data_IF_415979239486
#
_entry.id   IF_415979239486
#
_cell.length_a   1.000
_cell.length_b   1.000
_cell.length_c   1.000
_cell.angle_alpha   90.00
_cell.angle_beta   90.00
_cell.angle_gamma   90.00
#
_symmetry.space_group_name_H-M   'P 1'
#
loop_
_entity.id
_entity.type
_entity.pdbx_description
1 polymer ?
#
# COMPACT_ATOMS: atom_id res chain seq x y z
N UNK A 1 -19.56 -37.63 18.19
CA UNK A 1 -18.30 -39.14 18.61
C UNK A 1 -17.33 -38.66 19.58
N UNK A 2 -16.63 -37.68 18.80
CA UNK A 2 -15.87 -36.71 19.49
C UNK A 2 -16.14 -36.50 20.58
N UNK A 3 -17.11 -35.14 20.42
CA UNK A 3 -17.91 -34.44 21.83
C UNK A 3 -17.86 -35.44 23.11
N UNK A 4 -18.58 -36.97 22.62
CA UNK A 4 -18.68 -38.01 23.35
C UNK A 4 -17.35 -38.57 24.35
N UNK A 5 -16.12 -38.77 23.25
CA UNK A 5 -15.09 -39.48 24.07
C UNK A 5 -14.14 -38.48 25.04
N UNK A 6 -14.41 -37.13 24.60
CA UNK A 6 -13.71 -35.54 25.19
C UNK A 6 -14.96 -35.89 26.63
N UNK A 7 -15.94 -35.31 26.57
CA UNK A 7 -16.64 -36.12 27.88
C UNK A 7 -16.35 -36.87 28.48
N UNK A 8 -16.28 -38.24 28.19
CA UNK A 8 -15.67 -39.71 28.65
C UNK A 8 -14.60 -39.09 29.81
N UNK A 9 -13.10 -38.53 28.78
CA UNK A 9 -12.29 -38.40 29.50
C UNK A 9 -12.29 -37.05 30.53
N UNK A 10 -13.07 -35.73 30.45
CA UNK A 10 -13.54 -35.50 30.95
C UNK A 10 -13.71 -35.34 32.63
N UNK A 11 -15.09 -36.52 32.16
CA UNK A 11 -15.58 -37.02 33.64
C UNK A 11 -14.55 -37.87 34.79
N UNK A 12 -13.11 -38.62 33.80
CA UNK A 12 -12.67 -39.41 34.81
C UNK A 12 -11.79 -37.93 35.95
N UNK A 13 -11.76 -37.40 35.50
CA UNK A 13 -10.65 -36.37 36.24
C UNK A 13 -10.64 -35.98 37.82
N UNK A 14 -10.08 -35.91 38.95
CA UNK A 14 -9.99 -35.39 39.63
C UNK A 14 -10.30 -33.92 39.85
N UNK A 15 -10.49 -33.12 40.90
CA UNK A 15 -10.47 -31.59 41.24
C UNK A 15 -9.31 -30.96 40.85
N UNK A 16 -8.09 -31.39 41.38
CA UNK A 16 -6.56 -30.91 40.59
C UNK A 16 -6.53 -31.22 39.62
N UNK A 17 -6.63 -32.22 39.16
CA UNK A 17 -6.18 -32.61 37.55
C UNK A 17 -7.14 -31.52 36.48
N UNK A 18 -8.62 -30.88 36.60
CA UNK A 18 -9.13 -30.62 36.19
C UNK A 18 -8.75 -29.09 36.50
N UNK A 19 -8.40 -28.74 37.37
CA UNK A 19 -7.68 -27.44 37.74
C UNK A 19 -6.87 -26.66 37.05
N UNK A 20 -5.44 -27.96 36.83
CA UNK A 20 -4.00 -28.48 35.76
C UNK A 20 -4.65 -28.19 34.67
N UNK A 21 -5.54 -28.79 34.35
CA UNK A 21 -6.06 -28.63 32.55
C UNK A 21 -6.73 -27.13 32.33
N UNK A 22 -7.93 -26.82 33.28
CA UNK A 22 -8.21 -25.55 32.96
C UNK A 22 -7.02 -24.34 33.02
N UNK A 23 -6.01 -24.31 33.88
CA UNK A 23 -4.60 -23.43 33.86
C UNK A 23 -4.11 -23.75 32.55
N UNK A 24 -4.22 -24.83 31.63
CA UNK A 24 -3.47 -24.99 30.71
C UNK A 24 -3.90 -24.53 29.38
N UNK A 25 -5.17 -24.76 29.61
CA UNK A 25 -5.62 -24.28 28.37
C UNK A 25 -6.54 -23.07 28.37
N UNK A 26 -6.64 -21.90 29.45
CA UNK A 26 -6.44 -20.90 29.81
C UNK A 26 -5.05 -20.09 29.45
N UNK A 27 -4.01 -20.81 29.77
CA UNK A 27 -2.31 -19.80 28.97
C UNK A 27 -2.25 -20.41 27.52
N UNK A 28 -3.20 -21.59 26.93
CA UNK A 28 -2.76 -21.58 25.49
C UNK A 28 -3.68 -20.55 24.85
N UNK A 29 -4.96 -20.24 25.37
CA UNK A 29 -5.74 -19.28 25.13
C UNK A 29 -4.91 -18.00 24.94
N UNK A 30 -4.51 -17.61 26.16
CA UNK A 30 -3.81 -16.42 26.21
C UNK A 30 -2.54 -15.93 24.98
N UNK A 31 -2.12 -17.48 24.91
CA UNK A 31 -0.87 -17.35 23.42
C UNK A 31 -1.34 -17.17 22.61
N UNK A 32 -2.43 -17.59 22.22
CA UNK A 32 -3.29 -17.51 21.04
C UNK A 32 -3.87 -15.84 20.81
N UNK A 33 -4.09 -15.62 21.78
CA UNK A 33 -4.73 -14.27 21.82
C UNK A 33 -3.55 -13.08 21.38
N UNK A 34 -2.34 -13.18 22.34
CA UNK A 34 -1.28 -12.47 22.46
C UNK A 34 -0.67 -12.43 20.75
N UNK A 35 -1.01 -14.23 20.17
CA UNK A 35 -0.32 -14.12 18.69
C UNK A 35 -1.04 -13.76 17.75
N UNK A 36 -2.32 -13.79 17.73
CA UNK A 36 -3.56 -13.89 16.84
C UNK A 36 -4.39 -12.72 16.58
N UNK A 37 -4.47 -12.35 17.59
CA UNK A 37 -5.66 -11.18 18.19
C UNK A 37 -4.83 -9.86 17.52
N UNK A 38 -5.55 -9.27 16.51
CA UNK A 38 -5.07 -8.37 15.98
C UNK A 38 -5.92 -6.77 16.27
N UNK A 39 -5.77 -6.32 16.96
CA UNK A 39 -6.20 -4.61 17.45
C UNK A 39 -5.31 -3.39 17.19
N UNK A 40 -6.73 -2.74 17.28
CA UNK A 40 -6.58 -0.81 16.89
C UNK A 40 -5.45 -0.44 18.02
N UNK A 41 -4.27 -0.15 17.34
CA UNK A 41 -3.34 0.86 18.56
C UNK A 41 -3.52 2.21 18.50
N UNK A 42 -4.00 3.07 17.33
CA UNK A 42 -3.90 4.37 17.33
C UNK A 42 -4.49 4.19 15.79
N UNK A 43 -5.62 5.87 15.22
CA UNK A 43 -5.99 6.22 14.12
C UNK A 43 -5.27 7.44 14.04
N UNK A 44 -4.39 7.65 13.27
CA UNK A 44 -3.52 9.07 13.02
C UNK A 44 -4.51 9.87 11.60
N UNK A 45 -4.95 10.90 11.78
CA UNK A 45 -5.27 11.58 10.75
C UNK A 45 -3.98 12.09 10.18
N UNK A 46 -3.62 12.01 8.55
CA UNK A 46 -2.43 12.58 8.19
C UNK A 46 -2.88 13.73 7.18
N UNK A 47 -3.91 13.44 6.25
CA UNK A 47 -4.44 14.88 5.81
C UNK A 47 -5.79 14.78 5.96
N UNK A 48 -6.35 15.86 5.56
CA UNK A 48 -8.13 15.58 5.68
C UNK A 48 -8.69 14.30 4.70
N UNK A 49 -7.71 13.78 3.95
CA UNK A 49 -8.61 12.70 3.45
C UNK A 49 -8.18 11.26 3.74
N UNK A 50 -6.95 11.53 4.46
CA UNK A 50 -5.81 9.71 4.55
C UNK A 50 -5.92 10.02 5.90
N UNK A 51 -5.69 8.55 5.90
CA UNK A 51 -5.70 7.90 7.81
C UNK A 51 -4.97 7.17 7.71
N UNK A 52 -3.87 6.78 8.78
CA UNK A 52 -3.30 5.85 9.12
C UNK A 52 -3.51 5.22 10.20
N UNK A 53 -3.74 3.76 9.77
CA UNK A 53 -4.10 2.45 11.16
C UNK A 53 -3.17 1.82 11.43
N UNK A 54 -2.72 1.47 13.00
CA UNK A 54 -1.90 1.19 13.56
C UNK A 54 -1.93 0.34 14.15
N UNK A 55 -2.09 -1.33 14.03
CA UNK A 55 -2.30 -2.45 14.14
C UNK A 55 -1.50 -3.05 15.00
N UNK A 56 -1.78 -3.61 16.57
CA UNK A 56 -0.75 -4.27 17.14
C UNK A 56 -0.88 -6.18 16.17
N UNK A 57 -0.22 -6.43 15.75
CA UNK A 57 -0.30 -7.63 15.22
C UNK A 57 1.07 -8.33 14.76
N UNK A 58 1.51 -9.50 15.73
CA UNK A 58 2.94 -9.88 15.92
C UNK A 58 3.10 -10.53 14.73
N UNK A 59 2.26 -11.82 14.69
CA UNK A 59 2.60 -12.53 13.24
C UNK A 59 2.58 -12.25 12.48
N UNK A 60 1.37 -10.75 11.52
CA UNK A 60 1.65 -10.56 10.56
C UNK A 60 2.97 -9.35 10.45
N UNK A 61 3.24 -8.23 11.42
CA UNK A 61 4.61 -7.48 11.71
C UNK A 61 5.89 -8.77 10.77
N UNK A 62 5.84 -9.66 11.99
CA UNK A 62 6.87 -10.90 12.03
C UNK A 62 7.20 -11.43 10.35
N UNK A 63 6.28 -11.43 9.48
CA UNK A 63 6.45 -11.93 7.82
C UNK A 63 6.68 -11.52 7.03
N UNK A 64 6.29 -9.80 7.30
CA UNK A 64 5.97 -9.06 6.67
C UNK A 64 7.60 -8.55 5.51
N UNK A 65 7.50 -8.21 4.29
CA UNK A 65 8.53 -8.53 3.17
C UNK A 65 8.34 -6.26 3.16
N UNK A 66 9.12 -5.76 2.48
CA UNK A 66 8.56 -4.79 1.37
C UNK A 66 7.84 -4.82 0.24
N UNK A 67 6.62 -4.33 0.39
CA UNK A 67 6.00 -4.06 -0.98
C UNK A 67 4.87 -4.76 -1.10
N UNK A 68 4.53 -6.01 0.40
CA UNK A 68 3.66 -6.66 0.84
C UNK A 68 2.19 -5.48 1.62
N UNK A 69 1.40 -6.40 1.46
CA UNK A 69 0.08 -5.74 1.88
C UNK A 69 -0.66 -6.69 2.52
N UNK A 70 -1.96 -6.02 3.15
CA UNK A 70 -3.07 -7.36 4.45
C UNK A 70 -3.97 -6.46 3.85
N UNK A 71 -5.08 -7.03 4.51
CA UNK A 71 -6.74 -6.84 4.50
C UNK A 71 -7.00 -6.91 5.45
N UNK A 72 -7.69 -5.91 5.70
CA UNK A 72 -8.09 -5.69 7.21
C UNK A 72 -10.11 -5.43 7.13
N UNK A 73 -10.66 -5.84 8.01
CA UNK A 73 -11.90 -4.88 8.44
C UNK A 73 -12.11 -5.08 9.60
N UNK A 74 -13.45 -4.34 10.19
CA UNK A 74 -13.53 -4.76 11.67
C UNK A 74 -14.58 -6.29 11.75
N UNK A 75 -14.54 -6.48 12.68
CA UNK A 75 -15.71 -7.21 13.29
C UNK A 75 -17.35 -6.88 13.01
N UNK A 76 -18.34 -7.82 11.95
CA UNK A 76 -20.00 -7.05 11.91
C UNK A 76 -20.12 -7.46 13.71
N UNK A 77 -19.63 -8.57 14.20
CA UNK A 77 -20.30 -8.57 15.52
C UNK A 77 -20.26 -7.50 16.43
N UNK A 78 -19.38 -6.57 16.22
CA UNK A 78 -18.87 -5.99 17.46
C UNK A 78 -19.13 -4.00 16.58
N UNK A 79 -19.71 -4.22 15.34
CA UNK A 79 -19.77 -2.80 14.68
C UNK A 79 -20.81 -2.18 15.26
N UNK A 80 -20.74 -0.65 15.41
CA UNK A 80 -21.52 0.34 16.05
C UNK A 80 -22.76 0.17 15.20
N UNK A 81 -23.96 0.61 15.86
CA UNK A 81 -24.92 0.12 14.66
C UNK A 81 -25.74 1.69 14.78
N UNK A 82 -26.04 2.92 13.47
CA UNK A 82 -26.25 3.93 13.48
C UNK A 82 -27.81 4.20 12.90
N UNK A 83 -29.04 4.49 13.32
CA UNK A 83 -29.91 4.75 12.50
C UNK A 83 -30.67 3.39 12.03
N UNK A 84 -30.54 2.43 12.53
CA UNK A 84 -30.61 0.98 12.59
C UNK A 84 -29.44 -0.06 10.97
N UNK A 85 -28.25 0.91 10.88
CA UNK A 85 -27.48 0.46 9.64
C UNK A 85 -26.31 -0.20 10.79
N UNK A 86 -26.32 -1.31 9.85
CA UNK A 86 -25.03 -1.90 10.99
C UNK A 86 -23.33 -1.37 10.13
N UNK A 87 -22.84 -0.42 10.60
CA UNK A 87 -21.53 -0.08 10.18
C UNK A 87 -20.28 -0.96 9.95
N UNK A 88 -20.27 -2.30 9.29
CA UNK A 88 -19.30 -2.77 8.70
C UNK A 88 -18.48 -2.33 7.64
N UNK A 89 -17.42 -2.62 8.22
CA UNK A 89 -16.06 -2.28 6.53
C UNK A 89 -16.15 -3.27 6.22
N UNK A 90 -16.04 -3.56 4.56
CA UNK A 90 -15.48 -4.47 3.41
C UNK A 90 -14.47 -4.37 3.75
N UNK A 91 -13.79 -5.52 3.56
CA UNK A 91 -12.07 -5.77 3.73
C UNK A 91 -11.21 -5.24 2.46
N UNK A 92 -10.57 -4.06 3.51
CA UNK A 92 -9.55 -2.83 2.66
C UNK A 92 -8.65 -3.80 2.15
N UNK A 93 -7.82 -3.78 1.05
CA UNK A 93 -6.28 -3.74 1.16
C UNK A 93 -5.60 -3.34 0.87
N UNK A 94 -4.88 -2.96 1.91
CA UNK A 94 -3.86 -2.06 2.01
C UNK A 94 -2.31 -2.27 2.40
N UNK A 95 -1.70 -1.52 2.04
CA UNK A 95 -0.32 -1.27 1.96
C UNK A 95 0.34 -1.53 3.04
N UNK A 96 0.89 -2.29 3.75
CA UNK A 96 2.29 -1.77 4.78
C UNK A 96 3.33 -0.56 4.52
N UNK A 97 2.50 0.17 5.06
CA UNK A 97 3.64 1.43 4.94
C UNK A 97 4.79 1.29 5.56
N UNK A 98 4.41 1.35 7.14
CA UNK A 98 5.71 0.93 8.30
C UNK A 98 5.40 -0.49 8.87
N UNK A 99 6.32 -1.18 9.52
CA UNK A 99 5.94 -2.37 10.02
C UNK A 99 7.48 -2.44 11.21
N UNK A 100 7.24 -2.46 12.42
CA UNK A 100 7.98 -2.63 13.47
C UNK A 100 7.76 -4.23 14.22
N UNK A 101 8.58 -4.96 13.80
CA UNK A 101 8.85 -6.41 14.14
C UNK A 101 8.74 -6.59 15.35
N UNK A 102 9.82 -5.09 16.12
CA UNK A 102 9.60 -5.68 17.10
C UNK A 102 8.75 -5.72 18.51
N UNK A 103 8.20 -4.58 18.05
CA UNK A 103 7.02 -4.11 18.68
C UNK A 103 5.48 -5.32 18.33
N UNK A 104 5.62 -5.76 17.53
CA UNK A 104 4.80 -6.40 16.10
C UNK A 104 3.62 -5.51 15.86
N UNK A 105 4.19 -4.05 15.57
CA UNK A 105 3.13 -3.37 14.84
C UNK A 105 3.05 -2.97 13.32
N UNK A 106 2.07 -2.70 12.61
CA UNK A 106 2.09 -2.78 11.11
C UNK A 106 0.61 -1.46 10.97
N UNK A 107 1.57 -0.44 10.65
CA UNK A 107 0.98 0.41 9.86
C UNK A 107 0.30 0.44 8.49
N UNK A 108 -0.86 0.65 8.52
CA UNK A 108 -1.66 0.63 7.42
C UNK A 108 -2.18 2.32 6.43
N UNK A 109 -2.24 2.44 5.27
CA UNK A 109 -2.77 3.97 4.73
C UNK A 109 -3.35 3.70 4.30
N UNK A 110 -5.18 4.34 4.46
CA UNK A 110 -6.00 4.34 3.76
C UNK A 110 -6.61 5.68 3.64
N UNK A 111 -6.91 5.86 1.82
CA UNK A 111 -7.30 6.84 1.86
C UNK A 111 -8.71 6.81 1.81
N UNK A 112 -9.62 7.79 2.39
CA UNK A 112 -11.10 7.81 2.71
C UNK A 112 -11.89 8.42 1.37
N UNK A 113 -11.86 7.36 -0.18
CA UNK A 113 -12.66 7.35 -1.06
C UNK A 113 -14.01 6.60 -1.35
N UNK A 114 -13.92 5.51 -0.16
CA UNK A 114 -15.14 4.87 -0.46
C UNK A 114 -15.61 4.73 1.22
N UNK A 115 -16.98 4.00 1.21
CA UNK A 115 -17.61 4.23 2.59
C UNK A 115 -16.99 3.37 3.48
N UNK A 116 -16.66 2.05 3.23
CA UNK A 116 -15.35 1.30 4.51
C UNK A 116 -14.38 1.56 4.56
N UNK A 117 -13.32 2.69 3.40
CA UNK A 117 -12.23 3.30 3.90
C UNK A 117 -12.28 4.42 4.59
N UNK A 118 -13.47 5.20 4.55
CA UNK A 118 -14.12 5.94 5.54
C UNK A 118 -14.62 5.49 7.07
N UNK A 119 -14.79 4.41 7.30
CA UNK A 119 -14.98 3.74 8.45
C UNK A 119 -14.43 3.20 8.99
N UNK A 120 -12.71 3.20 8.35
CA UNK A 120 -11.19 3.01 9.01
C UNK A 120 -11.31 4.20 9.88
N UNK A 121 -11.32 5.24 9.76
CA UNK A 121 -10.81 6.99 10.58
C UNK A 121 -12.26 6.52 11.84
N UNK A 122 -13.06 6.09 11.85
CA UNK A 122 -14.10 5.99 13.13
C UNK A 122 -13.74 4.92 14.19
N UNK A 123 -12.87 3.86 14.17
CA UNK A 123 -12.02 2.94 14.57
C UNK A 123 -11.43 3.48 16.17
N UNK A 124 -11.30 2.64 16.96
CA UNK A 124 -10.70 3.23 18.38
C UNK A 124 -9.57 2.47 18.54
N UNK A 125 -8.80 3.04 19.36
CA UNK A 125 -8.03 2.49 20.44
C UNK A 125 -8.17 0.92 20.89
N UNK A 126 -7.76 -0.10 20.67
CA UNK A 126 -8.51 -1.77 21.85
C UNK A 126 -9.30 -2.10 20.91
N UNK A 127 -10.02 -1.69 19.60
CA UNK A 127 -11.32 -2.06 18.98
C UNK A 127 -10.26 -3.64 18.57
N UNK A 128 -10.73 -4.73 18.21
CA UNK A 128 -10.40 -5.94 17.52
C UNK A 128 -10.79 -5.80 16.14
N UNK A 129 -9.80 -5.92 15.02
CA UNK A 129 -10.15 -6.35 13.44
C UNK A 129 -9.47 -7.53 13.35
N UNK A 130 -9.92 -7.78 11.95
CA UNK A 130 -9.93 -9.00 11.46
C UNK A 130 -8.58 -8.39 10.48
N UNK A 131 -7.01 -8.64 10.53
CA UNK A 131 -6.39 -8.81 9.71
C UNK A 131 -5.43 -9.79 9.07
N UNK A 132 -6.03 -9.94 7.49
CA UNK A 132 -5.47 -11.11 6.67
C UNK A 132 -4.36 -10.42 6.30
N UNK A 133 -3.15 -11.19 6.46
CA UNK A 133 -1.63 -11.52 5.54
C UNK A 133 -0.81 -11.66 6.51
N UNK A 134 0.46 -11.47 5.95
CA UNK A 134 0.77 -10.79 4.82
C UNK A 134 0.58 -11.41 3.61
N UNK A 135 0.01 -10.48 2.42
CA UNK A 135 0.04 -11.14 1.03
C UNK A 135 0.70 -10.19 0.00
N UNK A 136 0.76 -11.00 -1.43
CA UNK A 136 1.76 -10.50 -2.20
C UNK A 136 2.91 -10.83 -2.57
N UNK A 137 4.00 -10.85 -3.38
CA UNK A 137 5.10 -11.23 -3.41
C UNK A 137 5.51 -10.07 -3.24
N UNK A 138 6.84 -10.16 -1.94
CA UNK A 138 8.08 -8.84 -1.84
C UNK A 138 8.09 -8.71 -3.20
N UNK A 139 8.66 -6.89 -3.11
CA UNK A 139 9.43 -6.32 -4.28
C UNK A 139 10.81 -7.07 -4.30
N UNK A 140 10.70 -6.98 -5.62
CA UNK A 140 12.55 -7.68 -6.33
C UNK A 140 13.63 -6.68 -5.76
N UNK A 141 14.45 -6.42 -4.68
CA UNK A 141 15.44 -5.53 -4.08
C UNK A 141 16.77 -5.99 -4.49
N UNK A 142 17.18 -5.36 -5.69
CA UNK A 142 18.54 -5.44 -6.37
C UNK A 142 19.82 -4.99 -5.55
N UNK A 143 20.71 -5.14 -5.30
CA UNK A 143 21.73 -4.54 -4.93
C UNK A 143 22.71 -3.61 -5.94
N UNK A 144 23.29 -2.78 -5.88
CA UNK A 144 24.37 -2.07 -6.19
C UNK A 144 24.20 -1.37 -7.17
N UNK A 145 22.79 -0.87 -7.30
CA UNK A 145 21.84 -0.27 -8.54
C UNK A 145 21.56 1.00 -8.25
N UNK A 146 20.92 1.70 -9.34
CA UNK A 146 20.59 2.86 -9.32
C UNK A 146 19.35 2.94 -9.36
N UNK A 147 18.23 2.92 -8.57
CA UNK A 147 16.85 3.16 -8.20
C UNK A 147 15.94 3.71 -8.57
N UNK A 148 15.40 3.99 -9.12
CA UNK A 148 13.67 5.30 -8.99
C UNK A 148 12.73 4.82 -8.63
N UNK A 149 12.40 5.59 -8.04
CA UNK A 149 11.13 5.17 -6.95
C UNK A 149 10.04 6.73 -7.50
N UNK A 150 8.80 6.41 -7.97
CA UNK A 150 7.76 7.22 -8.68
C UNK A 150 6.52 7.32 -7.98
N UNK A 151 6.16 7.80 -7.16
CA UNK A 151 4.75 7.46 -6.17
C UNK A 151 4.15 8.86 -6.65
N UNK A 152 2.80 8.41 -6.68
CA UNK A 152 1.93 9.51 -6.81
C UNK A 152 0.59 9.05 -5.67
N UNK A 153 0.40 10.73 -5.33
CA UNK A 153 -0.70 10.47 -4.47
C UNK A 153 -0.35 9.18 -3.36
N UNK A 154 -1.58 8.85 -2.47
CA UNK A 154 -1.38 7.24 -1.82
C UNK A 154 -0.52 6.44 -2.46
N UNK A 155 -0.09 6.43 -3.73
CA UNK A 155 1.28 5.34 -3.63
C UNK A 155 2.31 5.61 -3.30
N UNK A 156 2.60 6.52 -2.77
CA UNK A 156 3.52 6.81 -1.69
C UNK A 156 3.79 6.10 -0.59
N UNK A 157 2.59 5.55 -0.02
CA UNK A 157 2.69 4.61 1.40
C UNK A 157 3.21 3.65 0.89
N UNK A 158 3.42 3.14 -0.40
CA UNK A 158 3.96 1.55 -0.76
C UNK A 158 5.72 1.62 -0.57
N UNK A 159 6.09 2.93 -1.13
CA UNK A 159 7.40 3.16 -1.49
C UNK A 159 8.03 3.44 -0.28
N UNK A 160 6.94 3.94 1.24
CA UNK A 160 8.25 3.78 2.44
C UNK A 160 9.00 2.11 2.61
N UNK A 161 8.48 1.47 2.41
CA UNK A 161 8.88 0.29 3.19
C UNK A 161 10.23 -0.35 1.29
N UNK A 162 9.55 0.18 0.50
CA UNK A 162 10.55 -0.42 -0.75
C UNK A 162 11.84 0.11 -0.23
N UNK A 163 11.65 1.60 -0.63
CA UNK A 163 13.23 2.50 -0.34
C UNK A 163 13.67 2.58 0.21
N UNK A 164 13.46 2.20 2.02
CA UNK A 164 14.36 1.69 3.00
C UNK A 164 14.97 0.58 2.96
N UNK A 165 14.14 -0.57 2.07
CA UNK A 165 14.77 -1.56 1.68
C UNK A 165 16.06 -1.57 0.44
N UNK A 166 15.37 -0.89 -0.08
CA UNK A 166 16.81 -0.58 -1.36
C UNK A 166 17.87 -0.33 -0.74
N UNK A 167 17.61 0.76 -0.11
CA UNK A 167 19.08 1.65 0.46
C UNK A 167 19.63 0.57 1.36
N UNK A 168 19.49 0.23 2.29
CA UNK A 168 19.77 -1.07 2.78
C UNK A 168 20.48 -2.06 2.22
N UNK A 169 20.39 -2.41 1.24
CA UNK A 169 21.04 -3.25 0.52
C UNK A 169 21.74 -2.66 -0.65
N UNK A 170 22.05 -1.70 -0.22
CA UNK A 170 23.19 -0.68 -0.91
C UNK A 170 23.05 0.01 -2.20
N UNK A 171 21.62 0.37 -3.07
CA UNK A 171 21.29 0.94 -3.84
C UNK A 171 21.50 2.36 -3.80
N UNK A 172 21.50 3.24 -4.64
CA UNK A 172 21.32 4.69 -4.67
C UNK A 172 19.51 4.68 -5.06
N UNK A 173 18.76 5.85 -4.77
CA UNK A 173 17.90 5.20 -4.20
C UNK A 173 17.39 7.32 -4.95
N UNK A 174 16.56 7.45 -6.61
CA UNK A 174 16.48 8.98 -6.13
C UNK A 174 14.04 8.56 -6.49
N UNK A 175 13.67 9.43 -5.28
CA UNK A 175 12.47 9.60 -5.20
C UNK A 175 11.76 11.05 -6.42
N UNK A 176 11.04 10.68 -6.94
CA UNK A 176 9.63 10.93 -7.54
C UNK A 176 8.54 11.31 -6.90
N UNK A 177 8.30 12.00 -5.35
CA UNK A 177 7.15 12.01 -4.90
C UNK A 177 6.02 12.93 -5.01
N UNK A 178 4.87 12.39 -5.96
CA UNK A 178 3.74 13.16 -6.82
C UNK A 178 2.70 13.89 -6.09
N UNK A 179 1.94 14.69 -5.75
CA UNK A 179 0.81 14.97 -5.20
C UNK A 179 -0.11 16.22 -5.70
N UNK A 180 -1.60 15.80 -6.19
CA UNK A 180 -2.34 17.19 -6.54
C UNK A 180 -2.20 18.07 -5.74
N UNK A 181 -2.27 18.26 -4.22
CA UNK A 181 -2.12 19.44 -3.65
C UNK A 181 -1.41 19.51 -2.68
N UNK A 182 -0.35 20.59 -2.19
CA UNK A 182 0.65 20.58 -1.17
C UNK A 182 0.37 20.15 -0.02
N UNK A 183 -1.47 20.14 0.45
CA UNK A 183 -1.46 19.97 2.00
C UNK A 183 -1.92 17.90 1.52
N UNK A 184 -1.64 17.50 0.63
CA UNK A 184 -2.18 15.70 0.35
C UNK A 184 -0.34 15.08 1.10
N UNK A 185 0.20 15.73 1.19
CA UNK A 185 1.87 14.97 1.34
C UNK A 185 1.44 14.28 2.84
N UNK A 186 2.30 13.44 3.05
CA UNK A 186 2.30 13.01 4.87
C UNK A 186 3.26 12.28 4.61
N UNK A 187 3.56 11.76 5.98
CA UNK A 187 4.90 10.72 6.25
C UNK A 187 6.12 11.52 5.52
N UNK A 188 6.24 12.65 5.47
CA UNK A 188 7.66 13.44 5.00
C UNK A 188 8.90 13.12 5.16
N UNK A 189 9.29 12.30 6.68
CA UNK A 189 10.48 12.07 7.01
C UNK A 189 10.20 10.44 6.55
N UNK A 190 9.31 9.71 6.28
CA UNK A 190 9.00 8.42 5.73
C UNK A 190 9.69 8.00 4.44
N UNK A 191 9.35 9.02 3.53
CA UNK A 191 9.75 9.36 2.21
C UNK A 191 11.11 9.84 2.12
N UNK A 192 11.71 10.56 2.88
CA UNK A 192 12.92 11.26 2.72
C UNK A 192 13.87 9.86 3.36
N UNK A 193 13.37 9.43 4.46
CA UNK A 193 14.06 7.79 4.70
C UNK A 193 14.74 6.98 3.70
N UNK A 194 13.49 7.22 2.90
CA UNK A 194 13.44 5.82 1.40
C UNK A 194 14.52 6.54 0.39
N UNK A 195 14.79 7.51 0.38
CA UNK A 195 15.55 7.67 -0.79
C UNK A 195 16.63 8.80 -0.60
N UNK A 196 17.89 8.81 -1.20
CA UNK A 196 19.19 9.76 -1.17
C UNK A 196 18.95 10.97 -1.76
N UNK A 197 18.04 10.85 -2.77
CA UNK A 197 17.48 12.59 -3.13
C UNK A 197 15.83 12.09 -3.68
N UNK A 198 15.00 13.46 -2.92
CA UNK A 198 13.05 13.23 -3.14
C UNK A 198 13.57 14.45 -4.19
N UNK A 199 12.51 14.46 -4.70
CA UNK A 199 11.95 15.38 -5.90
C UNK A 199 10.84 15.89 -5.42
N UNK A 200 10.13 16.66 -4.98
CA UNK A 200 8.64 16.77 -4.26
C UNK A 200 8.43 17.26 -5.84
N UNK A 201 6.84 16.84 -6.38
CA UNK A 201 6.10 17.75 -7.24
C UNK A 201 4.86 18.16 -6.69
N UNK A 202 3.91 18.88 -6.97
CA UNK A 202 2.73 19.41 -6.92
C UNK A 202 2.13 19.69 -7.99
N UNK A 203 0.66 19.35 -7.94
CA UNK A 203 0.16 20.01 -9.57
C UNK A 203 0.02 21.70 -9.69
N UNK A 204 0.13 22.27 -10.63
CA UNK A 204 -0.02 23.60 -10.82
C UNK A 204 -1.51 23.54 -10.62
N UNK A 205 -1.95 24.98 -9.01
CA UNK A 205 -3.19 25.25 -8.79
C UNK A 205 -3.25 26.70 -8.48
N UNK A 206 -4.43 27.12 -8.61
CA UNK A 206 -4.86 28.31 -7.94
C UNK A 206 -3.86 28.93 -6.17
N UNK A 207 -3.15 29.57 -6.23
CA UNK A 207 -2.42 30.05 -4.54
C UNK A 207 -1.49 28.45 -4.32
N UNK A 208 -1.20 27.88 -5.15
CA UNK A 208 -0.14 26.54 -4.71
C UNK A 208 1.07 27.08 -4.50
N UNK A 209 1.30 26.92 -3.32
CA UNK A 209 3.00 27.70 -2.53
C UNK A 209 3.64 26.26 -2.45
N UNK A 210 5.20 26.66 -3.29
CA UNK A 210 5.72 25.30 -3.16
C UNK A 210 6.37 25.28 -1.95
N UNK A 211 6.68 23.73 -2.19
CA UNK A 211 7.30 23.26 -0.86
C UNK A 211 8.59 23.36 -0.66
N UNK A 212 9.45 23.96 0.90
CA UNK A 212 10.16 24.02 0.95
C UNK A 212 11.10 22.46 1.50
N UNK A 213 12.14 21.92 0.54
CA UNK A 213 12.32 20.46 1.07
C UNK A 213 13.24 20.32 2.69
N UNK A 214 13.11 19.86 3.21
CA UNK A 214 14.07 19.72 4.92
C UNK A 214 15.43 19.25 4.78
N UNK A 215 15.66 18.85 3.52
CA UNK A 215 17.19 17.99 3.34
C UNK A 215 17.62 19.15 2.07
N UNK A 216 18.84 19.42 1.95
CA UNK A 216 19.56 20.15 1.24
C UNK A 216 19.52 19.68 -0.67
N UNK A 217 19.53 18.31 -0.57
CA UNK A 217 20.05 17.29 -1.62
C UNK A 217 18.33 17.55 -2.41
N UNK A 218 17.39 17.97 -1.46
CA UNK A 218 16.25 17.52 -2.05
C UNK A 218 15.25 18.73 -2.76
N UNK A 219 14.52 18.86 -4.01
CA UNK A 219 14.16 19.70 -4.94
C UNK A 219 12.61 19.39 -4.41
N UNK A 220 12.05 20.63 -4.76
CA UNK A 220 10.83 20.71 -5.56
C UNK A 220 10.30 21.22 -6.51
N UNK A 221 9.33 21.16 -7.35
CA UNK A 221 8.64 21.69 -8.32
C UNK A 221 7.23 21.64 -8.55
N UNK A 222 6.94 22.69 -9.24
CA UNK A 222 5.72 23.05 -9.64
C UNK A 222 4.85 22.91 -10.77
N UNK A 223 4.38 21.35 -10.39
CA UNK A 223 3.82 21.04 -12.52
C UNK A 223 3.47 19.15 -11.50
N UNK A 224 2.86 18.64 -13.09
CA UNK A 224 2.74 17.00 -12.40
C UNK A 224 4.67 16.60 -12.50
N UNK A 225 4.44 15.10 -12.21
CA UNK A 225 5.69 14.50 -12.01
C UNK A 225 6.27 13.62 -13.26
N UNK A 226 6.07 13.67 -14.44
CA UNK A 226 6.91 14.07 -15.79
C UNK A 226 7.70 15.45 -16.22
N UNK A 227 6.67 16.46 -15.99
CA UNK A 227 7.47 17.60 -15.87
C UNK A 227 8.27 17.77 -15.24
N UNK A 228 8.54 17.50 -13.48
CA UNK A 228 9.45 17.02 -12.85
C UNK A 228 10.44 16.76 -13.29
N UNK A 229 10.09 15.37 -13.22
CA UNK A 229 11.30 14.26 -14.34
C UNK A 229 11.68 15.07 -15.35
N UNK A 230 11.76 15.35 -16.06
CA UNK A 230 12.22 16.09 -17.55
C UNK A 230 13.00 17.56 -16.94
N UNK A 231 12.28 18.15 -15.79
CA UNK A 231 12.64 19.56 -15.08
C UNK A 231 14.40 18.78 -14.55
N UNK A 232 14.32 18.01 -13.64
CA UNK A 232 15.51 17.20 -13.55
C UNK A 232 16.59 16.90 -14.10
N UNK A 233 16.05 16.36 -15.10
CA UNK A 233 16.71 15.50 -16.48
C UNK A 233 17.61 16.70 -16.92
N UNK A 234 17.11 17.70 -17.14
CA UNK A 234 17.38 18.81 -17.62
C UNK A 234 18.34 19.83 -16.93
N UNK A 235 18.77 19.47 -15.75
CA UNK A 235 19.23 20.07 -14.98
C UNK A 235 18.50 21.37 -13.79
N UNK A 236 17.43 21.81 -14.92
CA UNK A 236 16.70 23.00 -14.48
C UNK A 236 16.55 23.18 -12.85
N UNK A 237 16.84 21.86 -12.05
CA UNK A 237 16.23 21.98 -10.46
C UNK A 237 17.49 21.84 -9.44
N UNK A 238 18.79 22.53 -10.20
CA UNK A 238 20.15 22.82 -9.87
C UNK A 238 21.12 21.23 -10.38
N UNK A 239 21.79 21.41 -8.52
CA UNK A 239 22.48 19.82 -8.85
C UNK A 239 22.31 19.02 -8.81
N UNK A 240 22.68 17.74 -9.55
CA UNK A 240 21.54 16.25 -9.42
C UNK A 240 22.57 15.34 -8.69
N UNK A 241 22.67 14.68 -7.51
CA UNK A 241 23.14 14.14 -6.64
C UNK A 241 23.47 12.67 -7.28
N UNK A 242 22.42 12.30 -7.97
CA UNK A 242 21.84 11.13 -8.76
C UNK A 242 21.40 11.63 -10.21
N UNK A 243 22.18 11.06 -11.03
CA UNK A 243 21.69 11.20 -12.66
C UNK A 243 20.65 10.53 -13.16
N UNK A 244 19.75 10.65 -13.87
CA UNK A 244 18.89 9.56 -14.66
C UNK A 244 19.62 8.95 -15.48
N UNK A 245 20.40 9.43 -15.59
CA UNK A 245 21.43 8.33 -17.05
C UNK A 245 22.05 7.23 -16.38
N UNK A 246 22.20 7.15 -15.12
CA UNK A 246 22.34 5.93 -14.17
C UNK A 246 21.51 5.16 -13.80
N UNK A 247 19.97 5.48 -14.11
CA UNK A 247 19.17 4.83 -13.61
C UNK A 247 19.14 2.76 -14.47
N UNK A 248 19.29 2.02 -13.45
CA UNK A 248 18.89 0.69 -13.36
C UNK A 248 17.51 0.24 -13.78
N UNK A 249 16.95 0.35 -12.28
CA UNK A 249 15.40 0.16 -12.49
C UNK A 249 14.40 1.60 -11.61
N UNK A 250 13.37 1.53 -12.23
CA UNK A 250 12.09 1.84 -12.35
C UNK A 250 11.03 1.10 -11.34
N UNK A 251 10.57 1.70 -10.23
CA UNK A 251 9.51 0.91 -10.03
C UNK A 251 8.16 2.22 -9.25
N UNK A 252 7.05 2.17 -10.33
CA UNK A 252 6.04 3.73 -10.53
C UNK A 252 4.91 2.74 -9.68
N UNK A 253 4.50 3.45 -9.00
CA UNK A 253 3.34 3.30 -8.09
C UNK A 253 1.99 4.60 -7.99
N UNK A 254 1.05 4.76 -8.25
CA UNK A 254 0.43 5.59 -8.49
C UNK A 254 -1.35 5.20 -9.47
N UNK A 255 -1.63 6.23 -9.58
CA UNK A 255 -2.96 6.11 -10.38
C UNK A 255 -2.33 5.25 -11.68
N UNK A 256 -3.48 4.80 -12.32
CA UNK A 256 -3.08 4.30 -13.91
C UNK A 256 -2.83 4.78 -14.98
N UNK A 257 -3.74 6.30 -14.98
CA UNK A 257 -2.70 7.16 -15.73
C UNK A 257 -1.73 7.56 -16.07
N UNK A 258 -1.04 7.96 -14.76
CA UNK A 258 -0.36 8.31 -14.21
C UNK A 258 0.70 7.20 -14.50
N UNK A 259 0.71 6.10 -13.94
CA UNK A 259 1.72 4.74 -14.56
C UNK A 259 1.92 4.58 -16.09
N UNK A 260 0.67 4.79 -16.48
CA UNK A 260 0.98 4.54 -18.40
C UNK A 260 1.43 5.82 -18.88
N UNK A 261 1.37 6.95 -18.39
CA UNK A 261 2.04 7.84 -18.58
C UNK A 261 3.83 7.80 -18.90
N UNK A 262 3.96 7.70 -17.34
CA UNK A 262 5.07 7.05 -17.16
C UNK A 262 5.85 6.00 -17.65
N UNK A 263 4.78 4.86 -18.08
CA UNK A 263 5.52 3.71 -19.53
C UNK A 263 5.47 4.36 -20.57
N UNK A 264 5.07 5.43 -21.77
CA UNK A 264 5.18 6.18 -22.51
C UNK A 264 6.14 7.44 -22.62
N UNK A 265 6.41 7.83 -21.64
CA UNK A 265 7.15 9.05 -21.17
C UNK A 265 8.78 8.31 -21.54
N UNK A 266 9.16 7.07 -21.35
CA UNK A 266 10.41 6.35 -20.92
C UNK A 266 10.78 6.56 -22.35
N UNK A 267 10.03 5.89 -23.37
CA UNK A 267 10.62 6.00 -24.76
C UNK A 267 10.81 7.37 -26.16
N UNK A 268 10.02 8.06 -25.09
CA UNK A 268 9.60 9.39 -25.73
C UNK A 268 10.45 10.57 -25.04
N UNK A 269 9.99 11.71 -24.07
CA UNK A 269 10.18 12.37 -23.65
C UNK A 269 11.16 12.52 -23.01
N UNK A 270 11.34 11.11 -21.95
CA UNK A 270 12.05 10.90 -20.90
C UNK A 270 13.72 10.11 -21.78
N UNK A 271 13.81 9.87 -22.34
CA UNK A 271 14.23 9.17 -23.65
C UNK A 271 15.97 9.61 -23.36
N UNK A 272 15.72 10.88 -23.49
CA UNK A 272 17.24 11.72 -23.90
C UNK A 272 18.28 11.41 -22.02
N UNK A 273 17.24 11.34 -20.92
CA UNK A 273 17.47 11.40 -19.82
C UNK A 273 17.55 9.86 -18.88
N UNK A 274 16.85 9.34 -19.93
CA UNK A 274 16.86 7.97 -19.26
C UNK A 274 18.11 6.86 -20.04
N UNK A 275 18.99 7.32 -20.28
CA UNK A 275 19.87 6.45 -21.41
C UNK A 275 20.30 4.93 -21.60
N UNK A 276 20.45 4.64 -19.99
CA UNK A 276 20.63 2.86 -19.88
C UNK A 276 20.00 2.07 -20.10
N UNK A 277 19.76 0.95 -20.27
CA UNK A 277 18.62 -0.27 -20.22
C UNK A 277 18.35 -0.37 -19.23
N UNK A 278 17.12 -0.15 -19.12
CA UNK A 278 16.65 0.21 -17.41
C UNK A 278 15.32 -0.98 -17.56
N UNK A 279 14.99 -1.72 -16.76
CA UNK A 279 13.13 -2.16 -16.15
C UNK A 279 12.43 -1.75 -15.06
N UNK A 280 11.67 -2.09 -15.65
CA UNK A 280 10.33 -1.00 -14.87
C UNK A 280 9.19 -1.88 -14.70
N UNK A 281 8.67 -1.95 -13.56
CA UNK A 281 7.57 -2.46 -12.80
C UNK A 281 6.68 -1.72 -12.40
N UNK A 282 5.13 -1.80 -12.44
CA UNK A 282 3.97 -0.83 -11.77
C UNK A 282 3.56 -1.75 -10.81
N UNK A 283 3.53 -1.30 -9.33
CA UNK A 283 2.95 -1.68 -8.63
C UNK A 283 1.44 -1.45 -8.69
N UNK A 284 0.67 -2.72 -9.40
CA UNK A 284 -1.05 -2.63 -9.66
C UNK A 284 -2.13 -2.80 -8.28
N UNK A 285 -2.16 -1.69 -8.01
CA UNK A 285 -3.22 -2.10 -7.15
C UNK A 285 -4.72 -1.26 -7.52
N UNK A 286 -5.53 -2.79 -8.17
CA UNK A 286 -7.11 -2.85 -8.27
C UNK A 286 -8.14 -1.99 -7.28
N UNK A 287 -8.84 -1.32 -7.08
CA UNK A 287 -9.30 -1.07 -5.84
C UNK A 287 -10.29 -2.53 -6.20
N UNK A 288 -10.31 -3.30 -5.25
CA UNK A 288 -10.80 -4.60 -4.92
C UNK A 288 -11.40 -5.17 -3.55
N UNK A 289 -12.00 -5.61 -3.08
CA UNK A 289 -12.53 -6.73 -2.39
C UNK A 289 -11.43 -7.55 -1.94
N UNK A 290 -10.80 -8.19 -1.83
CA UNK A 290 -9.46 -8.71 -2.21
C UNK A 290 -9.51 -10.04 -0.98
N UNK A 291 -9.83 -11.04 -1.80
CA UNK A 291 -9.88 -12.28 -1.07
C UNK A 291 -8.48 -12.95 -0.80
N UNK A 292 -7.39 -12.33 -0.66
CA UNK A 292 -5.89 -12.22 -1.25
C UNK A 292 -5.71 -14.14 -1.46
N UNK A 293 -6.60 -14.81 -2.66
CA UNK A 293 -6.15 -16.12 -2.62
C UNK A 293 -5.89 -16.04 -4.12
N UNK A 294 -5.82 -15.36 -4.81
CA UNK A 294 -5.74 -15.09 -6.53
C UNK A 294 -7.35 -16.17 -7.07
N UNK A 295 -7.98 -16.23 -6.30
CA UNK A 295 -9.23 -17.16 -6.25
C UNK A 295 -10.84 -16.58 -6.97
N UNK A 296 -10.84 -15.20 -6.49
CA UNK A 296 -12.33 -14.44 -7.22
C UNK A 296 -11.72 -13.65 -8.22
N UNK A 297 -10.68 -13.60 -8.92
CA UNK A 297 -10.34 -12.80 -10.37
C UNK A 297 -10.83 -11.40 -10.39
N UNK A 298 -11.28 -10.97 -8.94
CA UNK A 298 -11.43 -9.08 -9.36
C UNK A 298 -10.01 -8.15 -9.59
N UNK A 299 -9.02 -8.90 -8.98
CA UNK A 299 -7.56 -8.28 -9.10
C UNK A 299 -6.80 -8.98 -10.86
N UNK A 300 -7.52 -9.51 -11.54
CA UNK A 300 -6.70 -9.60 -12.56
C UNK A 300 -6.17 -8.50 -13.58
N UNK A 301 -5.09 -8.38 -14.03
CA UNK A 301 -4.68 -7.35 -14.91
C UNK A 301 -4.30 -8.05 -15.77
N UNK A 302 -5.04 -7.50 -17.38
CA UNK A 302 -4.43 -7.84 -18.30
C UNK A 302 -2.88 -7.36 -18.74
N UNK A 303 -2.41 -8.18 -19.18
CA UNK A 303 -0.86 -8.14 -19.71
C UNK A 303 -0.90 -8.37 -21.62
N UNK A 304 0.16 -7.66 -22.33
CA UNK A 304 0.18 -7.69 -23.74
C UNK A 304 1.56 -8.05 -23.88
N UNK A 305 2.25 -9.09 -24.12
CA UNK A 305 3.56 -9.26 -24.93
C UNK A 305 3.87 -8.56 -26.28
N UNK A 306 4.61 -7.93 -25.94
CA UNK A 306 4.62 -6.98 -27.45
C UNK A 306 5.16 -7.98 -28.44
N UNK A 307 5.77 -8.99 -28.25
CA UNK A 307 6.90 -9.55 -28.87
C UNK A 307 6.11 -10.18 -29.99
N UNK A 308 5.10 -11.33 -28.93
CA UNK A 308 4.56 -12.28 -29.30
C UNK A 308 2.86 -11.71 -30.32
N UNK A 309 2.76 -10.57 -29.29
CA UNK A 309 1.47 -10.03 -29.14
C UNK A 309 0.48 -11.01 -28.21
N UNK A 310 1.02 -11.79 -27.68
CA UNK A 310 -0.10 -13.09 -26.37
C UNK A 310 -0.38 -11.85 -25.44
N UNK A 311 -1.70 -12.37 -24.94
CA UNK A 311 -2.42 -11.63 -24.11
C UNK A 311 -2.40 -12.67 -22.78
N UNK A 312 -1.99 -12.13 -21.60
CA UNK A 312 -2.12 -12.90 -20.43
C UNK A 312 -3.18 -12.44 -19.43
N UNK A 313 -2.97 -12.95 -18.11
CA UNK A 313 -3.63 -12.08 -17.12
C UNK A 313 -2.97 -12.41 -15.79
N UNK A 314 -2.57 -11.12 -15.17
CA UNK A 314 -1.87 -11.60 -13.39
C UNK A 314 -2.67 -11.65 -12.78
N UNK A 315 -2.55 -11.69 -11.65
CA UNK A 315 -3.56 -11.60 -10.33
C UNK A 315 -2.56 -10.92 -9.19
N UNK A 316 -3.25 -9.13 -9.63
CA UNK A 316 -2.50 -8.00 -8.27
C UNK A 316 -2.21 -8.56 -6.48
N UNK A 317 -3.66 -9.39 -6.48
CA UNK A 317 -3.35 -9.91 -5.07
C UNK A 317 -2.17 -10.76 -5.05
N UNK A 318 -1.52 -10.99 -5.77
CA UNK A 318 -0.52 -11.88 -5.81
C UNK A 318 0.56 -11.58 -6.46
N UNK A 319 1.10 -10.93 -7.12
CA UNK A 319 1.92 -10.10 -7.73
C UNK A 319 1.47 -8.83 -8.24
N UNK A 320 1.80 -8.02 -7.48
CA UNK A 320 1.25 -6.63 -7.10
C UNK A 320 2.48 -5.68 -8.45
N UNK A 321 3.59 -6.52 -8.07
CA UNK A 321 5.07 -5.67 -8.54
C UNK A 321 5.06 -6.71 -10.26
N UNK A 322 4.54 -5.69 -11.21
CA UNK A 322 4.22 -6.17 -12.74
C UNK A 322 4.94 -5.01 -13.52
N UNK A 323 5.78 -6.34 -14.86
CA UNK A 323 6.24 -5.47 -15.78
C UNK A 323 5.41 -4.22 -16.55
N UNK A 324 5.79 -2.94 -16.53
CA UNK A 324 5.35 -1.86 -16.70
C UNK A 324 5.02 -1.76 -18.25
N UNK A 325 5.57 -2.05 -19.05
CA UNK A 325 5.84 -2.35 -20.38
C UNK A 325 4.45 -3.22 -20.83
N UNK A 326 3.85 -4.56 -20.14
CA UNK A 326 3.10 -5.30 -20.43
C UNK A 326 1.53 -4.97 -20.10
N UNK A 327 1.84 -4.36 -19.27
CA UNK A 327 0.01 -4.09 -18.83
C UNK A 327 -0.42 -3.40 -19.71
N UNK A 328 -1.54 -3.83 -19.98
CA UNK A 328 -2.68 -3.07 -20.71
C UNK A 328 -3.26 -1.99 -19.84
N UNK A 329 -2.98 -1.19 -19.66
CA UNK A 329 -3.63 0.30 -19.28
C UNK A 329 -5.09 0.83 -19.84
N UNK A 330 -5.51 0.52 -21.20
CA UNK A 330 -7.12 1.07 -21.56
C UNK A 330 -7.44 0.31 -20.69
N UNK A 331 -7.37 -1.59 -20.78
CA UNK A 331 -8.23 -2.76 -20.12
C UNK A 331 -8.38 -1.94 -18.78
N UNK A 332 -7.83 -1.85 -18.10
CA UNK A 332 -7.30 -1.50 -16.72
C UNK A 332 -7.98 -0.32 -16.04
N UNK A 333 -8.39 0.59 -16.72
CA UNK A 333 -8.61 2.20 -16.38
C UNK A 333 -10.60 1.93 -16.94
N UNK A 334 -10.79 1.01 -17.61
CA UNK A 334 -11.98 0.43 -18.05
C UNK A 334 -12.63 -0.64 -16.37
N UNK A 335 -11.58 -1.28 -16.31
CA UNK A 335 -11.84 -2.10 -15.05
C UNK A 335 -12.40 -0.90 -13.55
N UNK A 336 -11.61 0.06 -13.44
CA UNK A 336 -11.51 0.52 -12.23
C UNK A 336 -12.65 1.62 -12.59
N UNK A 337 -13.28 1.82 -13.70
CA UNK A 337 -14.17 3.03 -14.21
C UNK A 337 -15.40 1.80 -13.57
N UNK A 338 -15.78 0.83 -13.65
CA UNK A 338 -16.70 -0.41 -13.12
C UNK A 338 -17.54 0.07 -12.09
N UNK A 339 -16.65 0.66 -10.79
CA UNK A 339 -16.79 0.85 -9.57
C UNK A 339 -17.13 2.08 -9.11
N UNK A 340 -16.81 3.54 -9.72
CA UNK A 340 -17.17 4.43 -10.25
C UNK A 340 -17.57 5.52 -9.55
N UNK A 341 -19.66 5.05 -10.26
CA UNK A 341 -20.83 5.28 -9.62
C UNK A 341 -21.02 5.14 -8.67
N UNK A 342 -21.03 3.86 -7.89
CA UNK A 342 -21.69 3.39 -6.37
C UNK A 342 -20.79 4.61 -5.46
N UNK A 343 -19.38 4.50 -5.51
CA UNK A 343 -18.55 5.13 -5.02
C UNK A 343 -18.97 6.53 -4.90
N UNK A 344 -19.16 7.26 -6.06
CA UNK A 344 -19.19 8.08 -6.26
C UNK A 344 -21.02 8.90 -4.96
N UNK A 345 -21.90 8.44 -5.47
CA UNK A 345 -23.00 8.23 -4.83
C UNK A 345 -23.16 8.18 -3.23
N UNK A 346 -22.15 7.48 -3.05
CA UNK A 346 -22.06 7.40 -1.50
C UNK A 346 -21.20 8.70 -1.05
N UNK A 347 -19.64 9.14 -1.45
CA UNK A 347 -19.15 10.30 -1.58
C UNK A 347 -20.36 11.74 -1.48
N UNK A 348 -21.19 11.75 -2.50
CA UNK A 348 -22.36 12.71 -2.04
C UNK A 348 -23.21 12.99 -1.67
N UNK A 349 -23.34 11.60 -0.83
CA UNK A 349 -24.85 11.26 -0.09
C UNK A 349 -25.75 11.01 -0.94
N UNK A 350 -26.04 10.53 -2.05
CA UNK A 350 -27.23 10.83 -3.08
C UNK A 350 -27.37 9.31 -2.86
N UNK A 351 -28.23 8.94 -2.06
CA UNK A 351 -29.19 7.74 -1.86
C UNK A 351 -29.73 7.47 -2.94
N UNK A 352 -29.71 6.81 -4.10
CA UNK A 352 -30.12 6.54 -5.21
C UNK A 352 -30.97 4.96 -4.47
N UNK A 353 -32.47 5.17 -4.16
CA UNK A 353 -33.15 4.14 -3.74
C UNK A 353 -33.47 3.53 -5.28
#
# INVERSE_FOLDING_TARGET
>A
YIVKLFEQELAGLNPSQQAERDAAAKNLFARLDDSFKATIVEINRLTPTIVEIVIKAPLAAEKFEAGQFYRVQNYEAFAPTVEGTVLAAEGLALTGAEVNKENGTVSLIALEMGSSSRLCATWKAGDPVVLMGVTGTPTEIPTGQTVLLIGGGLGNAVLFSIGKALRAAGNKVIYFAGYNLARDRFKVEDVEAAADVVIWSVNKGENVVPFTPTRPQDKTFLGNILEAMIAYGKGELGEQPISLADVDHLIVIGSDRMMEAVKHARFDVLKPYLTKVHHAVGSINSPMQCMMKGICAQCLCKHIDKDSGKEFFVYSCYNQDQDLDKVDFPNLNARLKQNTVQELCLIFGWIIC
#
